data_IF_839527489106
#
_entry.id   IF_839527489106
#
_cell.length_a   1.000
_cell.length_b   1.000
_cell.length_c   1.000
_cell.angle_alpha   90.00
_cell.angle_beta   90.00
_cell.angle_gamma   90.00
#
_symmetry.space_group_name_H-M   'P 1'
#
loop_
_entity.id
_entity.type
_entity.pdbx_description
1 polymer ?
#
# COMPACT_ATOMS: atom_id res chain seq x y z
N UNK A 1 11.71 12.35 0.99
CA UNK A 1 11.10 12.02 1.92
C UNK A 1 12.66 10.99 2.10
N UNK A 2 13.00 11.19 3.55
CA UNK A 2 14.52 10.48 3.74
C UNK A 2 13.91 8.66 3.51
N UNK A 3 14.73 7.75 3.53
CA UNK A 3 15.30 6.37 3.41
C UNK A 3 16.27 5.73 4.36
N UNK A 4 15.96 4.50 5.05
CA UNK A 4 16.55 4.02 6.17
C UNK A 4 16.65 2.35 5.59
N UNK A 5 18.03 1.69 5.08
CA UNK A 5 18.00 0.64 4.88
C UNK A 5 17.91 -0.51 5.72
N UNK A 6 16.79 -1.30 5.74
CA UNK A 6 17.11 -2.73 6.50
C UNK A 6 16.89 -3.43 5.52
N UNK A 7 17.64 -4.68 5.67
CA UNK A 7 18.63 -5.63 5.04
C UNK A 7 18.85 -4.87 3.57
N UNK A 8 18.42 -5.51 2.38
CA UNK A 8 18.06 -5.03 1.34
C UNK A 8 16.91 -4.04 0.71
N UNK A 9 16.06 -3.64 1.64
CA UNK A 9 14.96 -2.82 1.21
C UNK A 9 15.37 -1.60 2.35
N UNK A 10 14.71 -0.76 1.14
CA UNK A 10 15.08 1.07 1.55
C UNK A 10 13.59 1.22 2.25
N UNK A 11 13.98 1.51 3.12
CA UNK A 11 12.22 1.97 3.83
C UNK A 11 12.32 3.15 3.87
N UNK A 12 11.08 3.97 4.03
CA UNK A 12 10.67 5.27 3.84
C UNK A 12 10.63 5.67 5.55
N UNK A 13 11.75 7.01 5.94
CA UNK A 13 11.06 7.24 6.99
C UNK A 13 9.79 8.34 7.23
N UNK A 14 8.50 8.20 7.41
CA UNK A 14 7.48 8.60 7.12
C UNK A 14 6.58 8.79 8.60
N UNK A 15 5.25 9.12 8.57
CA UNK A 15 4.23 8.60 9.33
C UNK A 15 2.78 8.42 8.47
N UNK A 16 2.11 7.70 9.35
CA UNK A 16 0.80 7.49 8.76
C UNK A 16 -0.12 8.77 8.13
N UNK A 17 -0.28 10.12 8.41
CA UNK A 17 -0.58 11.53 7.81
C UNK A 17 0.16 11.66 6.51
N UNK A 18 1.88 11.12 6.39
CA UNK A 18 1.97 12.09 5.57
C UNK A 18 2.06 11.06 4.03
N UNK A 19 1.73 9.77 4.12
CA UNK A 19 1.38 8.57 3.52
C UNK A 19 0.40 9.02 2.80
N UNK A 20 -0.88 9.74 3.82
CA UNK A 20 -2.41 9.55 3.49
C UNK A 20 -2.46 11.39 2.80
N UNK A 21 -1.43 11.72 3.00
CA UNK A 21 -1.33 13.35 2.13
C UNK A 21 -0.98 13.50 0.80
N UNK A 22 0.13 12.53 0.62
CA UNK A 22 0.85 12.65 -0.27
C UNK A 22 -0.15 11.39 -1.40
N UNK A 23 -0.75 10.43 -1.09
CA UNK A 23 -1.73 9.52 -1.77
C UNK A 23 -3.07 10.37 -2.23
N UNK A 24 -3.24 11.53 -1.50
CA UNK A 24 -4.27 12.25 -1.78
C UNK A 24 -3.79 13.56 -3.10
N UNK A 25 -2.66 13.91 -2.66
CA UNK A 25 -2.36 15.20 -3.56
C UNK A 25 -1.89 14.84 -4.73
N UNK A 26 -0.68 13.43 -5.04
CA UNK A 26 0.42 13.19 -5.74
C UNK A 26 0.04 12.05 -6.83
N UNK A 27 0.03 12.37 -8.31
CA UNK A 27 -0.08 11.60 -9.39
C UNK A 27 0.75 10.01 -9.61
N UNK A 28 0.35 9.69 -9.84
CA UNK A 28 1.00 8.04 -10.00
C UNK A 28 2.25 7.47 -9.28
N UNK A 29 1.63 7.28 -7.42
CA UNK A 29 2.62 7.01 -6.90
C UNK A 29 2.18 5.32 -6.81
N UNK A 30 3.54 4.58 -6.50
CA UNK A 30 3.55 3.23 -5.94
C UNK A 30 3.97 3.40 -4.59
N UNK A 31 3.23 2.94 -3.61
CA UNK A 31 3.32 2.48 -2.38
C UNK A 31 3.39 1.37 -2.08
N UNK A 32 4.65 1.05 -1.31
CA UNK A 32 4.78 -0.62 -0.57
C UNK A 32 4.35 -0.44 0.80
N UNK A 33 3.31 -1.78 1.43
CA UNK A 33 3.51 -1.62 2.54
C UNK A 33 4.76 -3.31 3.37
N UNK A 34 5.45 -2.48 3.49
CA UNK A 34 6.74 -3.37 3.91
C UNK A 34 6.84 -4.08 5.46
N UNK A 35 6.17 -5.44 5.85
CA UNK A 35 6.50 -5.86 6.82
C UNK A 35 7.70 -6.93 6.96
N UNK A 36 7.68 -7.47 8.12
CA UNK A 36 8.91 -8.51 7.99
C UNK A 36 9.23 -9.48 7.37
N UNK A 37 7.78 -10.21 6.57
CA UNK A 37 7.49 -10.86 5.79
C UNK A 37 8.13 -10.28 4.45
N UNK A 38 7.53 -9.31 4.07
CA UNK A 38 7.85 -8.68 2.80
C UNK A 38 9.55 -8.40 2.89
N UNK A 39 10.15 -7.58 3.82
CA UNK A 39 11.88 -7.39 4.19
C UNK A 39 12.68 -8.40 4.15
N UNK A 40 12.18 -9.66 4.72
CA UNK A 40 12.95 -10.68 5.09
C UNK A 40 12.70 -11.88 3.40
N UNK A 41 11.68 -11.82 2.69
CA UNK A 41 11.76 -11.92 1.43
C UNK A 41 12.71 -11.77 0.38
N UNK A 42 12.40 -10.63 0.14
CA UNK A 42 13.00 -9.36 -0.22
C UNK A 42 14.60 -9.66 -0.41
N UNK A 43 15.61 -10.20 0.96
CA UNK A 43 16.32 -10.26 0.77
C UNK A 43 17.23 -11.77 0.42
N UNK A 44 16.51 -12.71 0.63
CA UNK A 44 16.49 -13.66 -0.23
C UNK A 44 16.13 -13.66 -1.81
N UNK A 45 15.48 -13.19 -2.50
CA UNK A 45 14.86 -12.89 -3.70
C UNK A 45 14.97 -11.77 -4.31
N UNK A 46 16.49 -11.57 -5.18
CA UNK A 46 17.18 -10.46 -5.87
C UNK A 46 15.75 -9.76 -6.44
N UNK A 47 15.35 -10.50 -7.01
CA UNK A 47 14.04 -9.93 -8.20
C UNK A 47 12.80 -9.38 -7.27
N UNK A 48 12.47 -10.15 -6.27
CA UNK A 48 11.25 -9.38 -5.35
C UNK A 48 12.11 -8.10 -4.61
N UNK A 49 13.40 -7.73 -4.46
CA UNK A 49 14.19 -6.99 -3.96
C UNK A 49 13.80 -5.74 -5.05
N UNK A 50 14.15 -6.09 -5.97
CA UNK A 50 13.90 -4.91 -7.36
C UNK A 50 13.13 -3.94 -7.55
N UNK A 51 11.49 -5.59 -7.18
CA UNK A 51 10.49 -4.53 -7.45
C UNK A 51 10.11 -3.63 -6.57
N UNK A 52 10.03 -4.21 -4.95
CA UNK A 52 10.30 -3.62 -3.94
C UNK A 52 10.71 -2.00 -3.92
N UNK A 53 12.20 -2.12 -4.17
CA UNK A 53 13.27 -1.05 -3.88
C UNK A 53 12.51 -0.02 -5.26
N UNK A 54 11.72 -0.29 -5.93
CA UNK A 54 11.36 0.55 -7.38
C UNK A 54 9.97 1.07 -6.85
N UNK A 55 9.41 1.01 -5.59
CA UNK A 55 8.29 1.63 -5.48
C UNK A 55 8.78 2.93 -4.49
N UNK A 56 7.94 3.91 -4.63
CA UNK A 56 8.16 5.51 -4.50
C UNK A 56 8.29 5.34 -2.90
N UNK A 57 7.06 4.79 -2.14
CA UNK A 57 6.95 5.08 -0.95
C UNK A 57 7.13 3.10 -0.66
N UNK A 58 8.00 3.31 0.84
CA UNK A 58 8.04 2.16 1.68
C UNK A 58 7.47 1.94 3.05
N UNK A 59 6.17 1.93 3.13
CA UNK A 59 6.58 2.20 4.67
C UNK A 59 6.85 0.79 5.62
N UNK A 60 6.84 1.04 7.06
CA UNK A 60 7.69 0.71 7.87
C UNK A 60 6.27 -0.43 8.69
N UNK A 61 5.85 -1.28 7.98
CA UNK A 61 4.64 -1.76 8.46
C UNK A 61 4.97 -3.02 9.91
N UNK A 62 4.63 -3.19 11.01
CA UNK A 62 5.17 -4.20 11.98
C UNK A 62 6.04 -3.23 13.05
N UNK A 63 5.58 -3.58 14.36
CA UNK A 63 6.76 -3.49 14.74
C UNK A 63 8.24 -3.68 14.68
N UNK A 64 8.74 -4.27 14.43
CA UNK A 64 10.29 -5.11 14.15
C UNK A 64 10.96 -4.27 13.07
N UNK A 65 9.83 -4.09 11.85
CA UNK A 65 10.40 -2.68 11.16
C UNK A 65 10.92 -1.33 11.88
N UNK A 66 9.41 -1.03 12.14
CA UNK A 66 9.95 0.59 12.83
C UNK A 66 10.80 0.43 14.17
N UNK A 67 10.66 -0.33 14.42
CA UNK A 67 11.48 -0.27 15.87
C UNK A 67 13.37 -0.65 15.25
N UNK A 68 13.44 -1.57 14.07
CA UNK A 68 14.88 -1.49 13.89
C UNK A 68 15.21 -0.22 12.79
N UNK A 69 14.63 0.09 11.92
CA UNK A 69 14.92 2.09 11.58
C UNK A 69 15.16 2.54 12.80
N UNK A 70 14.39 2.10 14.05
CA UNK A 70 14.57 3.82 15.15
C UNK A 70 15.95 3.27 15.88
N UNK A 71 16.39 1.77 16.11
CA UNK A 71 18.11 1.28 16.76
C UNK A 71 18.91 1.57 15.92
N UNK A 72 18.75 1.54 14.39
CA UNK A 72 19.60 1.32 13.47
C UNK A 72 20.35 2.69 13.04
N UNK A 73 19.12 3.81 13.11
CA UNK A 73 19.05 4.95 12.50
C UNK A 73 18.85 6.22 13.62
N UNK A 74 18.61 5.89 14.76
CA UNK A 74 18.64 6.92 15.83
C UNK A 74 17.17 7.67 15.71
N UNK A 75 16.41 7.19 14.80
CA UNK A 75 14.97 7.77 14.86
C UNK A 75 13.80 7.42 15.58
N UNK A 76 13.34 8.36 15.37
CA UNK A 76 11.70 7.79 16.01
C UNK A 76 10.57 7.37 14.60
N UNK A 77 10.86 6.02 14.38
CA UNK A 77 9.43 5.80 13.21
C UNK A 77 8.57 5.05 14.31
N UNK A 78 7.45 5.75 13.82
CA UNK A 78 6.32 4.90 14.09
C UNK A 78 6.34 3.67 13.11
N UNK A 79 5.52 2.90 13.20
CA UNK A 79 4.87 2.10 12.51
C UNK A 79 3.92 2.57 11.58
N UNK A 80 3.86 2.64 10.31
CA UNK A 80 2.71 2.77 9.51
C UNK A 80 1.92 1.46 8.42
N UNK A 81 0.95 1.20 8.97
CA UNK A 81 0.69 -0.07 8.46
C UNK A 81 -0.26 0.11 7.18
N UNK A 82 -1.18 -0.78 6.58
CA UNK A 82 -1.81 -0.77 5.63
C UNK A 82 -3.23 -0.38 5.61
N UNK A 83 -3.61 -1.02 6.80
CA UNK A 83 -5.12 -0.94 7.18
C UNK A 83 -5.20 0.81 7.59
N UNK A 84 -4.74 1.62 8.48
CA UNK A 84 -4.20 2.64 8.96
C UNK A 84 -4.30 3.49 7.63
N UNK A 85 -3.46 3.59 6.45
CA UNK A 85 -2.88 3.85 5.39
C UNK A 85 -4.14 4.03 4.47
N UNK A 86 -5.11 3.01 4.58
CA UNK A 86 -6.04 2.89 3.60
C UNK A 86 -7.10 3.90 4.85
N UNK A 87 -7.59 3.39 5.47
CA UNK A 87 -8.60 4.30 6.42
C UNK A 87 -8.08 5.67 6.66
N UNK A 88 -7.02 6.10 6.85
CA UNK A 88 -6.51 8.02 6.72
C UNK A 88 -6.73 8.26 5.44
N UNK A 89 -5.90 7.70 4.15
CA UNK A 89 -6.00 8.14 2.87
C UNK A 89 -7.53 8.59 2.97
N UNK A 90 -8.66 7.47 2.78
CA UNK A 90 -10.30 7.98 2.26
C UNK A 90 -10.61 8.71 3.50
N UNK A 91 -10.29 9.12 4.54
CA UNK A 91 -10.61 10.35 5.55
C UNK A 91 -10.21 11.42 5.02
N UNK A 92 -8.86 11.80 4.83
CA UNK A 92 -8.55 12.71 4.54
C UNK A 92 -8.84 13.41 3.01
N UNK A 93 -9.35 12.50 2.19
CA UNK A 93 -9.65 12.14 0.53
C UNK A 93 -10.99 12.40 0.40
N UNK A 94 -11.50 12.76 1.49
CA UNK A 94 -13.27 12.83 1.33
C UNK A 94 -13.52 14.10 0.78
N UNK A 95 -12.60 15.12 1.36
CA UNK A 95 -13.08 16.50 1.02
C UNK A 95 -12.55 16.77 -0.57
N UNK A 96 -11.83 15.99 -0.82
CA UNK A 96 -11.36 16.37 -2.79
C UNK A 96 -11.50 15.03 -3.37
N UNK A 97 -12.97 14.79 -2.78
CA UNK A 97 -13.52 13.83 -3.80
C UNK A 97 -12.78 12.20 -4.30
N UNK A 98 -11.35 12.37 -3.57
CA UNK A 98 -10.50 11.40 -4.16
C UNK A 98 -11.27 9.58 -4.18
N UNK A 99 -11.31 9.17 -5.49
CA UNK A 99 -11.74 8.20 -5.99
C UNK A 99 -10.49 6.71 -5.31
N UNK A 100 -11.42 5.68 -5.47
CA UNK A 100 -11.11 4.68 -4.80
C UNK A 100 -11.62 3.14 -5.99
N UNK A 101 -10.13 2.23 -6.50
CA UNK A 101 -10.63 1.20 -7.00
C UNK A 101 -10.19 0.09 -5.94
N UNK A 102 -10.34 -0.97 -6.12
CA UNK A 102 -10.39 -1.96 -5.01
C UNK A 102 -9.93 -3.41 -5.78
N UNK A 103 -8.75 -3.74 -6.01
CA UNK A 103 -8.36 -4.54 -6.78
C UNK A 103 -7.59 -5.82 -5.73
N UNK A 104 -7.95 -7.00 -5.61
CA UNK A 104 -7.55 -8.42 -5.54
C UNK A 104 -9.01 -9.04 -4.31
N UNK A 105 -8.33 -10.18 -3.33
CA UNK A 105 -8.83 -10.96 -2.99
C UNK A 105 -9.75 -11.83 -3.48
N UNK A 106 -11.02 -12.12 -3.01
CA UNK A 106 -12.20 -13.04 -3.67
C UNK A 106 -13.19 -11.87 -3.51
N UNK A 107 -14.53 -12.16 -4.52
CA UNK A 107 -15.63 -11.45 -5.12
C UNK A 107 -16.08 -11.02 -3.35
N UNK A 108 -16.45 -11.55 -2.64
CA UNK A 108 -17.10 -11.88 -1.17
C UNK A 108 -16.79 -10.96 -0.50
N UNK A 109 -15.52 -11.08 -0.14
CA UNK A 109 -14.50 -9.98 0.78
C UNK A 109 -14.21 -8.93 0.18
N UNK A 110 -14.15 -8.70 -1.21
CA UNK A 110 -14.19 -7.20 -1.70
C UNK A 110 -15.28 -6.66 -1.57
N UNK A 111 -16.68 -7.29 -2.04
CA UNK A 111 -18.04 -6.49 -1.33
C UNK A 111 -18.35 -6.37 0.08
N UNK A 112 -17.66 -7.23 0.95
CA UNK A 112 -17.96 -6.69 2.66
C UNK A 112 -17.13 -5.08 2.91
N UNK A 113 -16.32 -5.69 2.32
CA UNK A 113 -14.88 -4.33 2.35
C UNK A 113 -16.07 -3.34 2.00
N UNK A 114 -16.51 -3.13 0.76
CA UNK A 114 -17.05 -1.43 0.32
C UNK A 114 -18.10 -1.54 0.75
N UNK A 115 -18.40 -2.61 1.41
CA UNK A 115 -20.29 -2.38 2.26
C UNK A 115 -19.68 -1.32 3.57
N UNK A 116 -18.60 -2.31 4.22
CA UNK A 116 -18.26 -1.64 5.27
C UNK A 116 -17.71 -0.29 5.46
N UNK A 117 -16.76 0.29 4.30
CA UNK A 117 -16.12 1.12 3.91
C UNK A 117 -17.17 2.07 3.66
N UNK A 118 -18.60 1.72 2.63
CA UNK A 118 -19.82 3.06 3.02
C UNK A 118 -20.68 3.62 3.87
N UNK A 119 -20.43 2.15 4.47
CA UNK A 119 -21.32 2.79 6.29
C UNK A 119 -20.54 3.62 6.93
N UNK A 120 -19.19 2.96 7.06
CA UNK A 120 -18.14 4.02 7.77
C UNK A 120 -17.77 5.38 7.44
N UNK A 121 -17.38 5.44 5.29
CA UNK A 121 -17.14 6.63 5.35
C UNK A 121 -18.47 6.58 3.90
N UNK A 122 -19.97 7.42 4.57
CA UNK A 122 -20.80 7.58 3.70
C UNK A 122 -20.95 8.36 2.22
N UNK A 123 -19.63 9.27 2.41
CA UNK A 123 -19.10 9.98 1.10
C UNK A 123 -17.96 9.68 0.29
N UNK A 124 -17.46 8.09 0.77
CA UNK A 124 -16.37 7.76 0.00
C UNK A 124 -16.52 7.44 -1.78
N UNK A 125 -15.82 8.23 -2.63
CA UNK A 125 -15.86 7.92 -3.76
C UNK A 125 -15.53 6.57 -4.60
N UNK A 126 -16.02 5.46 -4.46
CA UNK A 126 -15.38 4.13 -5.01
C UNK A 126 -15.98 4.24 -6.43
N UNK A 127 -14.99 4.32 -7.30
CA UNK A 127 -15.20 3.74 -8.64
C UNK A 127 -15.14 2.39 -9.02
N UNK A 128 -14.51 1.53 -8.50
CA UNK A 128 -14.56 0.41 -9.17
C UNK A 128 -14.00 -1.05 -7.84
N UNK A 129 -14.28 -2.02 -8.10
CA UNK A 129 -13.58 -3.28 -8.28
C UNK A 129 -13.14 -4.43 -8.69
N UNK A 130 -12.22 -5.03 -8.45
CA UNK A 130 -12.26 -6.47 -9.20
C UNK A 130 -11.10 -7.26 -8.37
N UNK A 131 -11.67 -8.69 -8.68
CA UNK A 131 -11.01 -9.69 -7.92
C UNK A 131 -10.27 -10.81 -9.10
N UNK A 132 -9.11 -10.81 -9.36
CA UNK A 132 -9.11 -11.81 -10.40
C UNK A 132 -8.05 -13.05 -9.91
N UNK A 133 -8.77 -14.21 -10.83
CA UNK A 133 -8.46 -15.09 -10.30
C UNK A 133 -6.85 -15.71 -9.18
N UNK A 134 -6.79 -16.59 -8.84
CA UNK A 134 -5.72 -17.57 -8.01
C UNK A 134 -4.66 -17.22 -9.41
N UNK A 135 -3.89 -17.16 -9.91
CA UNK A 135 -2.89 -17.40 -10.81
C UNK A 135 -1.37 -17.22 -10.62
N UNK A 136 -0.12 -17.65 -11.30
CA UNK A 136 1.17 -16.79 -11.46
C UNK A 136 1.23 -15.60 -11.64
N UNK A 137 2.04 -15.28 -11.64
CA UNK A 137 2.48 -13.41 -11.93
C UNK A 137 2.43 -13.06 -12.96
N UNK A 138 2.60 -14.35 -14.27
CA UNK A 138 2.50 -14.09 -15.89
C UNK A 138 0.99 -14.26 -16.29
N UNK A 139 0.64 -14.72 -15.25
CA UNK A 139 -1.13 -15.19 -15.30
C UNK A 139 -1.95 -13.68 -15.26
N UNK A 140 -1.64 -13.26 -14.02
CA UNK A 140 -1.92 -11.92 -13.33
C UNK A 140 -1.71 -10.36 -13.68
N UNK A 141 -0.85 -11.10 -14.69
CA UNK A 141 0.13 -9.56 -15.33
C UNK A 141 -0.92 -9.34 -16.58
N UNK A 142 -1.60 -10.17 -17.44
CA UNK A 142 -2.65 -10.18 -18.70
C UNK A 142 -3.78 -8.72 -18.91
N UNK A 143 -3.52 -7.97 -19.84
CA UNK A 143 -4.07 -7.32 -19.98
C UNK A 143 -5.64 -7.23 -19.25
N UNK A 144 -6.25 -8.56 -19.84
CA UNK A 144 -7.61 -8.68 -18.97
C UNK A 144 -7.66 -8.46 -17.86
N UNK A 145 -6.84 -8.51 -16.61
CA UNK A 145 -6.89 -8.53 -15.25
C UNK A 145 -6.86 -7.18 -15.19
N UNK A 146 -5.90 -6.29 -15.82
CA UNK A 146 -5.42 -4.76 -15.41
C UNK A 146 -6.50 -4.14 -16.09
N UNK A 147 -6.87 -4.40 -17.34
CA UNK A 147 -7.93 -3.29 -18.03
C UNK A 147 -9.00 -2.46 -17.03
N UNK A 148 -9.96 -3.51 -16.30
CA UNK A 148 -10.90 -2.46 -15.75
C UNK A 148 -10.27 -1.55 -14.73
N UNK A 149 -9.08 -1.49 -14.39
CA UNK A 149 -8.03 -0.69 -13.60
C UNK A 149 -7.25 0.50 -14.32
N UNK A 150 -7.75 0.26 -15.39
CA UNK A 150 -6.83 1.06 -16.33
C UNK A 150 -8.17 2.06 -17.02
N UNK A 151 -8.90 1.67 -17.06
CA UNK A 151 -10.05 2.02 -17.91
C UNK A 151 -11.47 2.62 -16.75
N UNK A 152 -10.93 2.98 -15.06
CA UNK A 152 -11.66 3.99 -14.17
C UNK A 152 -11.10 4.55 -13.59
#
# INVERSE_FOLDING_TARGET
MNTVKILNTTISETSLVEVSNILNTENSLKVAICNTNTVVRSYRDDQLSEIINSFDIKTPDGFPIAKSSSILYKNSQSRVDGYNVLLTTINTGLTNNTSHYFYGSDDLVVKKLIQKLKKDFPAINIIGSSSPPVGSYEELAREEYVKDIIDA
#
